data_IF_063440973281
#
_entry.id   IF_063440973281
#
_cell.length_a   1.000
_cell.length_b   1.000
_cell.length_c   1.000
_cell.angle_alpha   90.00
_cell.angle_beta   90.00
_cell.angle_gamma   90.00
#
_symmetry.space_group_name_H-M   'P 1'
#
loop_
_entity.id
_entity.type
_entity.pdbx_description
1 polymer ?
#
# COMPACT_ATOMS: atom_id res chain seq x y z
N UNK A 1 8.45 -14.39 -7.71
CA UNK A 1 8.90 -14.89 -9.21
C UNK A 1 10.17 -15.12 -8.63
N UNK A 2 10.84 -16.47 -9.32
CA UNK A 2 11.79 -17.15 -8.90
C UNK A 2 12.94 -16.60 -9.31
N UNK A 3 14.05 -15.98 -8.97
CA UNK A 3 15.17 -15.91 -9.80
C UNK A 3 15.98 -16.88 -10.69
N UNK A 4 16.04 -17.00 -11.65
CA UNK A 4 16.73 -17.89 -12.39
C UNK A 4 18.36 -18.10 -12.80
N UNK A 5 18.60 -19.46 -12.96
CA UNK A 5 19.85 -19.11 -13.72
C UNK A 5 20.73 -18.15 -14.61
N UNK A 6 19.63 -18.20 -15.70
CA UNK A 6 20.43 -16.71 -16.49
C UNK A 6 20.03 -15.48 -16.02
N UNK A 7 19.07 -15.26 -15.08
CA UNK A 7 19.49 -14.26 -14.38
C UNK A 7 20.31 -13.59 -13.73
N UNK A 8 21.26 -14.62 -13.30
CA UNK A 8 22.42 -14.24 -12.61
C UNK A 8 23.86 -14.55 -13.23
N UNK A 9 23.59 -15.08 -14.64
CA UNK A 9 24.71 -14.87 -15.62
C UNK A 9 24.44 -13.46 -16.54
N UNK A 10 23.02 -13.16 -16.31
CA UNK A 10 23.35 -11.74 -17.13
C UNK A 10 23.76 -10.11 -15.76
N UNK A 11 24.16 -10.77 -14.57
CA UNK A 11 24.24 -9.21 -13.42
C UNK A 11 25.59 -9.15 -14.50
N UNK A 12 25.62 -7.86 -13.78
CA UNK A 12 26.59 -6.61 -14.56
C UNK A 12 27.36 -6.57 -13.22
N UNK A 13 28.59 -7.05 -13.96
CA UNK A 13 29.95 -7.11 -12.85
C UNK A 13 31.25 -6.09 -12.67
N UNK A 14 31.67 -5.25 -12.13
CA UNK A 14 32.94 -4.56 -12.26
C UNK A 14 33.70 -4.92 -11.57
N UNK A 15 35.02 -4.99 -12.23
CA UNK A 15 36.19 -5.98 -11.42
C UNK A 15 37.26 -4.46 -11.26
N UNK A 16 37.48 -3.69 -10.48
CA UNK A 16 38.19 -3.10 -9.70
C UNK A 16 39.61 -3.20 -9.55
N UNK A 17 40.85 -3.44 -9.82
CA UNK A 17 42.11 -3.63 -9.77
C UNK A 17 43.26 -3.01 -10.52
N UNK A 18 44.16 -2.31 -10.09
CA UNK A 18 45.44 -1.23 -10.39
C UNK A 18 46.11 -2.62 -11.31
N UNK A 19 46.17 -3.97 -11.34
CA UNK A 19 47.29 -5.01 -11.81
C UNK A 19 46.82 -5.59 -12.65
N UNK A 20 47.24 -5.37 -13.75
CA UNK A 20 46.18 -5.74 -15.29
C UNK A 20 46.30 -7.48 -14.94
N UNK A 21 46.99 -8.04 -14.73
CA UNK A 21 47.10 -9.75 -14.21
C UNK A 21 46.11 -10.17 -13.51
N UNK A 22 45.76 -9.39 -11.96
CA UNK A 22 44.59 -9.95 -11.69
C UNK A 22 43.16 -9.32 -11.84
N UNK A 23 43.00 -8.25 -12.83
CA UNK A 23 42.03 -8.02 -13.73
C UNK A 23 41.87 -9.46 -14.85
N UNK A 24 42.50 -9.48 -15.71
CA UNK A 24 42.82 -10.75 -16.65
C UNK A 24 42.11 -12.08 -15.77
N UNK A 25 42.74 -12.62 -14.75
CA UNK A 25 42.58 -13.27 -13.98
C UNK A 25 41.13 -13.74 -13.65
N UNK A 26 40.47 -12.78 -12.92
CA UNK A 26 39.20 -12.40 -12.55
C UNK A 26 38.21 -12.42 -13.89
N UNK A 27 38.95 -11.57 -14.65
CA UNK A 27 37.91 -11.43 -16.24
C UNK A 27 37.68 -13.12 -16.84
N UNK A 28 38.71 -13.92 -16.84
CA UNK A 28 38.91 -15.64 -17.36
C UNK A 28 38.00 -15.99 -16.27
N UNK A 29 37.97 -15.96 -15.27
CA UNK A 29 37.41 -16.65 -14.48
C UNK A 29 36.05 -16.51 -14.79
N UNK A 30 35.10 -15.12 -14.56
CA UNK A 30 33.55 -14.96 -14.51
C UNK A 30 33.45 -15.21 -15.91
N UNK A 31 33.89 -15.15 -17.21
CA UNK A 31 33.49 -16.05 -18.53
C UNK A 31 33.81 -17.53 -18.26
N UNK A 32 34.43 -18.44 -17.71
CA UNK A 32 34.54 -19.51 -17.58
C UNK A 32 33.43 -20.35 -16.66
N UNK A 33 32.74 -19.69 -15.71
CA UNK A 33 31.21 -19.46 -15.02
C UNK A 33 30.30 -19.41 -16.31
N UNK A 34 30.29 -18.31 -17.14
CA UNK A 34 29.44 -17.96 -18.34
C UNK A 34 29.02 -16.88 -17.60
N UNK A 35 29.23 -15.77 -17.27
CA UNK A 35 28.83 -14.21 -16.75
C UNK A 35 29.10 -13.61 -17.97
N UNK A 36 28.21 -13.03 -18.22
CA UNK A 36 28.24 -12.03 -20.21
C UNK A 36 28.83 -10.77 -19.97
N UNK A 37 28.30 -10.09 -18.69
CA UNK A 37 28.39 -8.20 -18.54
C UNK A 37 29.19 -8.15 -17.66
N UNK A 38 30.67 -8.66 -18.12
CA UNK A 38 32.30 -8.79 -17.30
C UNK A 38 32.93 -7.02 -17.62
N UNK A 39 32.36 -6.23 -16.75
CA UNK A 39 33.41 -4.80 -16.94
C UNK A 39 34.63 -4.97 -16.24
N UNK A 40 35.79 -4.25 -16.37
CA UNK A 40 36.95 -3.53 -15.79
C UNK A 40 37.33 -2.05 -15.87
N UNK A 41 37.87 -1.97 -14.89
CA UNK A 41 38.94 -0.32 -14.81
C UNK A 41 40.16 -0.43 -14.15
N UNK A 42 40.95 0.08 -14.41
CA UNK A 42 42.04 0.07 -13.17
C UNK A 42 42.47 1.54 -12.64
N UNK A 43 41.45 2.28 -13.10
CA UNK A 43 40.81 3.75 -12.37
C UNK A 43 40.32 3.55 -11.20
N UNK A 44 40.45 3.22 -10.04
CA UNK A 44 39.69 3.70 -8.71
C UNK A 44 38.48 4.82 -9.08
N UNK A 45 38.91 6.12 -9.51
CA UNK A 45 38.36 7.62 -9.38
C UNK A 45 37.19 7.40 -10.32
N UNK A 46 37.08 6.30 -11.65
CA UNK A 46 36.25 6.17 -12.69
C UNK A 46 35.05 5.70 -12.00
N UNK A 47 35.13 4.91 -10.35
CA UNK A 47 34.02 4.11 -9.76
C UNK A 47 33.33 4.19 -9.86
N UNK A 48 32.83 5.06 -9.32
CA UNK A 48 31.77 6.00 -9.17
C UNK A 48 30.65 6.14 -10.03
N UNK A 49 31.27 7.19 -11.00
CA UNK A 49 30.87 7.42 -12.37
C UNK A 49 30.52 6.48 -13.19
N UNK A 50 31.08 5.64 -13.36
CA UNK A 50 31.13 4.42 -14.28
C UNK A 50 29.32 3.55 -13.37
N UNK A 51 29.14 3.21 -12.18
CA UNK A 51 28.43 2.34 -11.66
C UNK A 51 27.07 3.53 -11.92
N UNK A 52 26.61 5.18 -11.41
CA UNK A 52 26.22 5.77 -11.64
C UNK A 52 25.36 5.73 -13.27
N UNK A 53 26.23 5.25 -14.41
CA UNK A 53 25.96 5.32 -15.87
C UNK A 53 25.42 4.01 -16.55
N UNK A 54 26.18 3.22 -15.66
CA UNK A 54 25.91 1.65 -15.74
C UNK A 54 25.63 1.00 -14.33
N UNK A 55 24.46 0.98 -13.62
CA UNK A 55 24.22 0.39 -12.34
C UNK A 55 24.96 -1.06 -12.14
N UNK A 56 26.03 -1.45 -11.87
CA UNK A 56 26.56 -2.82 -11.42
C UNK A 56 25.45 -4.00 -10.60
N UNK A 57 25.53 -4.83 -10.61
CA UNK A 57 24.68 -6.05 -9.53
C UNK A 57 26.00 -6.53 -8.36
N UNK A 58 27.39 -6.40 -9.40
CA UNK A 58 28.09 -6.90 -8.58
C UNK A 58 29.97 -6.01 -8.16
N UNK A 59 30.69 -5.33 -7.81
CA UNK A 59 31.88 -4.64 -8.15
C UNK A 59 32.69 -5.50 -6.93
N UNK A 60 33.94 -5.95 -7.50
CA UNK A 60 34.84 -7.08 -7.34
C UNK A 60 36.19 -6.03 -7.18
N UNK A 61 36.71 -5.16 -5.91
CA UNK A 61 37.40 -4.09 -5.78
C UNK A 61 38.29 -4.69 -5.04
N UNK A 62 39.67 -4.16 -5.13
CA UNK A 62 41.25 -4.53 -5.04
C UNK A 62 40.92 -3.04 -3.47
N UNK A 63 41.47 -3.09 -2.52
CA UNK A 63 41.94 -2.12 -1.71
C UNK A 63 43.37 -1.57 -1.47
N UNK A 64 43.87 -2.18 -2.41
CA UNK A 64 45.67 -1.56 -2.69
C UNK A 64 45.59 -1.09 -4.01
N UNK A 65 45.12 0.13 -4.40
CA UNK A 65 45.79 0.71 -5.36
C UNK A 65 46.09 2.15 -5.11
N UNK A 66 46.67 2.77 -6.01
CA UNK A 66 47.36 3.55 -6.11
C UNK A 66 46.88 4.98 -6.43
N UNK A 67 47.05 6.09 -5.73
CA UNK A 67 46.41 7.16 -5.57
C UNK A 67 44.51 7.13 -5.00
N UNK A 68 43.51 6.39 -5.09
CA UNK A 68 42.45 6.28 -4.40
C UNK A 68 42.58 4.74 -3.83
N UNK A 69 42.97 4.46 -2.83
CA UNK A 69 42.13 3.18 -2.08
C UNK A 69 40.66 2.48 -2.06
N UNK A 70 40.87 1.11 -1.66
CA UNK A 70 39.57 0.79 -2.10
C UNK A 70 38.32 1.19 -1.02
N UNK A 71 38.65 1.53 -0.06
CA UNK A 71 38.00 2.28 1.06
C UNK A 71 37.82 3.46 0.60
N UNK A 72 38.21 4.87 -0.31
CA UNK A 72 37.54 5.75 -0.84
C UNK A 72 36.71 5.51 -1.88
N UNK A 73 36.92 4.29 -2.41
CA UNK A 73 35.93 3.80 -3.79
C UNK A 73 34.79 3.90 -2.99
N UNK A 74 34.82 2.66 -1.70
CA UNK A 74 33.45 2.49 -1.49
C UNK A 74 32.46 4.04 -0.86
N UNK A 75 33.29 4.86 -0.13
CA UNK A 75 32.97 6.09 0.38
C UNK A 75 32.13 6.83 -0.42
N UNK A 76 32.82 6.58 -1.73
CA UNK A 76 32.24 7.31 -2.96
C UNK A 76 31.14 7.14 -3.33
N UNK A 77 30.96 5.18 -3.50
CA UNK A 77 30.39 4.74 -4.11
C UNK A 77 28.89 4.79 -2.75
N UNK A 78 29.12 4.81 -1.68
CA UNK A 78 27.84 4.99 -0.26
C UNK A 78 27.40 6.84 -0.24
N UNK A 79 28.29 7.34 -1.02
CA UNK A 79 27.37 9.08 -1.32
C UNK A 79 26.59 8.85 -2.26
N UNK A 80 26.77 8.38 -3.37
CA UNK A 80 26.11 8.34 -4.56
C UNK A 80 24.91 7.70 -5.07
N UNK A 81 24.62 6.89 -3.73
CA UNK A 81 23.51 5.73 -3.62
C UNK A 81 22.48 6.36 -3.00
N UNK A 82 21.66 5.54 -3.15
CA UNK A 82 20.28 6.49 -2.62
C UNK A 82 19.43 5.84 -1.60
N UNK A 83 18.70 6.39 -1.04
CA UNK A 83 18.74 5.34 0.48
C UNK A 83 17.99 4.04 0.48
N UNK A 84 18.74 3.25 1.03
CA UNK A 84 17.82 2.01 0.86
C UNK A 84 18.59 1.43 -0.29
N UNK A 85 19.65 1.83 -1.08
CA UNK A 85 20.16 1.04 -2.46
C UNK A 85 20.91 -0.14 -1.82
N UNK A 86 21.10 -1.40 -2.43
CA UNK A 86 21.70 -2.27 -1.65
C UNK A 86 22.80 -2.55 -3.16
N UNK A 87 24.24 -2.03 -2.48
CA UNK A 87 25.19 -2.53 -3.12
C UNK A 87 25.99 -3.51 -2.92
N UNK A 88 26.26 -4.81 -3.63
CA UNK A 88 27.15 -5.87 -3.26
C UNK A 88 28.58 -5.26 -3.90
N UNK A 89 29.56 -5.20 -2.68
CA UNK A 89 31.06 -4.86 -2.95
C UNK A 89 31.49 -6.09 -2.42
N UNK A 90 32.28 -6.97 -3.46
CA UNK A 90 33.33 -8.03 -2.70
C UNK A 90 34.76 -7.20 -2.71
N UNK A 91 35.27 -7.26 -1.07
CA UNK A 91 36.46 -7.04 -1.87
C UNK A 91 37.28 -8.00 -1.83
N UNK A 92 38.67 -7.85 -2.49
CA UNK A 92 39.98 -8.94 -2.66
C UNK A 92 41.09 -8.08 -1.86
N UNK A 93 41.57 -8.76 -1.03
CA UNK A 93 42.87 -7.85 -1.13
C UNK A 93 43.63 -8.68 -0.10
N UNK A 94 45.08 -8.28 -0.27
CA UNK A 94 46.43 -9.33 0.32
C UNK A 94 46.65 -9.35 2.05
N UNK A 95 45.63 -8.21 2.53
CA UNK A 95 45.76 -7.95 3.75
C UNK A 95 45.11 -8.58 4.63
N UNK A 96 45.19 -9.61 5.74
CA UNK A 96 44.15 -9.88 6.20
C UNK A 96 43.61 -9.11 7.19
N UNK A 97 44.77 -8.08 7.66
CA UNK A 97 44.14 -7.16 8.77
C UNK A 97 42.83 -6.15 8.23
N UNK A 98 42.84 -6.32 7.05
CA UNK A 98 42.08 -5.19 6.45
C UNK A 98 40.07 -5.67 6.43
N UNK A 99 39.74 -7.14 6.62
CA UNK A 99 38.36 -8.01 7.01
C UNK A 99 37.50 -7.02 7.47
N UNK A 100 37.65 -6.87 8.55
CA UNK A 100 36.71 -6.22 9.58
C UNK A 100 36.74 -5.03 8.92
N UNK A 101 37.78 -4.12 8.82
CA UNK A 101 37.68 -2.84 8.32
C UNK A 101 36.79 -2.70 6.85
N UNK A 102 36.77 -3.71 6.22
CA UNK A 102 36.24 -3.57 4.51
C UNK A 102 34.55 -3.66 4.76
N UNK A 103 34.08 -4.82 6.30
CA UNK A 103 32.72 -4.65 6.49
C UNK A 103 32.11 -3.84 7.12
N UNK A 104 33.04 -2.93 8.15
CA UNK A 104 32.70 -1.99 8.47
C UNK A 104 32.53 -0.68 7.70
N UNK A 105 33.17 -0.41 6.68
CA UNK A 105 32.98 0.40 5.62
C UNK A 105 32.11 0.09 4.63
N UNK A 106 31.41 -0.88 4.66
CA UNK A 106 30.13 -1.28 3.82
C UNK A 106 30.23 -2.34 2.91
N UNK A 107 31.41 -3.12 3.07
CA UNK A 107 31.44 -4.12 1.81
C UNK A 107 30.72 -5.32 2.11
N UNK A 108 30.17 -6.14 1.72
CA UNK A 108 29.04 -6.63 2.11
C UNK A 108 30.36 -8.86 2.13
N UNK A 109 31.39 -8.85 1.84
CA UNK A 109 31.94 -9.77 1.56
C UNK A 109 33.16 -9.40 1.29
N UNK A 110 34.17 -10.72 1.55
CA UNK A 110 36.02 -10.21 1.61
C UNK A 110 36.30 -11.65 0.77
N UNK A 111 37.42 -11.38 -0.19
CA UNK A 111 38.32 -12.64 -0.15
C UNK A 111 40.34 -12.24 -0.27
N UNK A 112 40.67 -13.03 0.28
CA UNK A 112 42.01 -13.10 0.49
C UNK A 112 43.14 -13.28 -0.83
N UNK A 113 43.96 -12.66 -0.81
CA UNK A 113 44.67 -13.22 -1.60
C UNK A 113 46.44 -13.85 -1.24
N UNK A 114 46.42 -15.20 -1.43
CA UNK A 114 46.01 -15.90 -2.70
C UNK A 114 44.81 -16.15 -2.25
N UNK A 115 43.54 -16.25 -3.53
CA UNK A 115 42.42 -16.73 -3.39
C UNK A 115 42.19 -18.08 -4.22
N UNK A 116 41.78 -19.10 -3.76
CA UNK A 116 41.09 -20.23 -4.45
C UNK A 116 39.99 -19.54 -5.04
N UNK A 117 39.93 -20.44 -6.56
CA UNK A 117 39.03 -19.50 -7.55
C UNK A 117 37.58 -20.36 -7.66
N UNK A 118 37.59 -21.51 -6.37
CA UNK A 118 36.20 -22.08 -5.86
C UNK A 118 35.62 -20.90 -4.86
N UNK A 119 36.52 -20.52 -4.10
CA UNK A 119 35.79 -19.46 -2.63
C UNK A 119 35.34 -18.71 -3.57
N UNK A 120 35.82 -17.31 -4.63
CA UNK A 120 35.60 -16.39 -5.16
C UNK A 120 34.25 -16.76 -5.96
N UNK A 121 33.98 -17.14 -6.77
CA UNK A 121 32.83 -18.16 -7.50
C UNK A 121 31.75 -18.28 -6.69
N UNK A 122 31.43 -18.80 -5.40
CA UNK A 122 30.81 -19.36 -4.44
C UNK A 122 30.30 -18.10 -3.93
N UNK A 123 31.44 -16.92 -3.44
CA UNK A 123 31.18 -15.28 -3.11
C UNK A 123 30.24 -14.48 -3.94
N UNK A 124 31.03 -15.03 -5.35
CA UNK A 124 30.28 -13.80 -6.18
C UNK A 124 28.76 -14.33 -6.81
N UNK A 125 28.34 -15.80 -6.52
CA UNK A 125 27.00 -16.11 -7.08
C UNK A 125 26.25 -15.44 -5.99
N UNK A 126 26.43 -15.43 -4.32
CA UNK A 126 25.54 -15.50 -3.39
C UNK A 126 25.65 -14.21 -3.26
N UNK A 127 26.55 -13.44 -3.24
CA UNK A 127 25.78 -11.69 -3.46
C UNK A 127 25.46 -11.82 -4.41
N UNK A 128 25.52 -12.12 -5.66
CA UNK A 128 24.62 -12.04 -7.17
C UNK A 128 23.42 -12.09 -6.86
N UNK A 129 22.82 -13.37 -5.77
CA UNK A 129 21.41 -14.17 -6.09
C UNK A 129 21.04 -12.80 -4.76
N UNK A 130 21.38 -12.67 -3.94
CA UNK A 130 20.92 -11.44 -2.90
C UNK A 130 20.57 -10.10 -3.24
N UNK A 131 21.54 -9.99 -4.28
CA UNK A 131 21.30 -8.62 -4.92
C UNK A 131 20.21 -8.57 -5.75
N UNK A 132 19.83 -9.90 -6.55
CA UNK A 132 19.01 -9.54 -7.46
C UNK A 132 17.53 -9.38 -6.74
N UNK A 133 17.45 -10.87 -5.40
CA UNK A 133 16.39 -10.90 -4.26
C UNK A 133 16.00 -9.47 -3.94
N UNK A 134 17.09 -8.28 -3.52
CA UNK A 134 16.97 -7.50 -3.24
C UNK A 134 15.92 -6.23 -4.33
N UNK A 135 16.91 -6.47 -5.33
CA UNK A 135 16.04 -5.35 -6.34
C UNK A 135 14.74 -6.19 -6.68
N UNK A 136 14.26 -7.44 -6.48
CA UNK A 136 13.17 -7.46 -7.42
C UNK A 136 12.04 -7.42 -6.20
N UNK A 137 12.70 -7.40 -4.78
CA UNK A 137 11.70 -7.03 -3.46
C UNK A 137 11.36 -5.02 -3.81
N UNK A 138 12.46 -4.45 -4.16
CA UNK A 138 12.32 -3.19 -4.45
C UNK A 138 11.00 -2.92 -5.63
N UNK A 139 11.41 -3.54 -6.74
CA UNK A 139 10.22 -3.60 -7.37
C UNK A 139 8.93 -3.51 -7.48
N UNK A 140 9.09 -4.92 -6.14
CA UNK A 140 7.50 -4.93 -5.74
C UNK A 140 7.36 -4.32 -4.93
N UNK A 141 7.52 -3.80 -4.33
CA UNK A 141 7.32 -3.02 -2.83
C UNK A 141 6.51 -1.89 -4.08
N UNK A 142 7.57 -1.12 -4.70
CA UNK A 142 7.16 0.25 -5.34
C UNK A 142 5.70 -0.18 -6.11
N UNK A 143 5.61 -1.31 -7.04
CA UNK A 143 4.39 -1.93 -7.26
C UNK A 143 3.42 -1.91 -6.58
N UNK A 144 3.64 -2.35 -5.17
CA UNK A 144 2.14 -2.70 -4.58
C UNK A 144 1.80 -1.02 -4.03
N UNK A 145 3.00 0.00 -3.68
CA UNK A 145 2.80 1.55 -3.61
C UNK A 145 1.91 1.99 -4.76
N UNK A 146 2.14 1.73 -5.77
CA UNK A 146 1.28 2.22 -6.48
C UNK A 146 -0.17 1.55 -7.06
N UNK A 147 0.11 0.51 -6.43
CA UNK A 147 -1.49 -0.54 -6.69
C UNK A 147 -2.52 0.56 -5.45
N UNK A 148 -1.77 0.51 -4.22
CA UNK A 148 -2.33 1.08 -3.17
C UNK A 148 -2.89 2.46 -3.46
N UNK A 149 -1.88 2.94 -3.81
CA UNK A 149 -2.40 4.71 -4.35
C UNK A 149 -3.68 4.45 -5.57
N UNK A 150 -3.51 3.69 -6.61
CA UNK A 150 -4.99 3.80 -7.42
C UNK A 150 -5.99 3.19 -6.84
N UNK A 151 -6.02 2.34 -6.09
CA UNK A 151 -7.22 1.36 -5.23
C UNK A 151 -7.41 2.74 -4.23
N UNK A 152 -6.61 3.36 -3.48
CA UNK A 152 -7.18 4.37 -2.79
C UNK A 152 -7.91 5.42 -3.88
N UNK A 153 -7.60 6.08 -4.26
CA UNK A 153 -7.91 7.17 -5.38
C UNK A 153 -9.31 6.43 -6.01
N UNK A 154 -9.53 5.46 -6.41
CA UNK A 154 -10.71 4.68 -7.52
C UNK A 154 -11.98 4.64 -5.76
N UNK A 155 -11.03 4.49 -4.43
CA UNK A 155 -12.71 4.33 -3.67
C UNK A 155 -12.92 5.65 -3.00
N UNK A 156 -12.51 6.67 -3.09
CA UNK A 156 -12.25 7.74 -2.69
C UNK A 156 -13.38 8.53 -3.95
N UNK A 157 -12.71 8.31 -4.76
CA UNK A 157 -13.99 8.91 -5.98
C UNK A 157 -15.41 8.11 -6.23
N UNK A 158 -15.59 6.96 -5.50
CA UNK A 158 -16.89 6.33 -5.60
C UNK A 158 -17.47 6.39 -4.78
N UNK A 159 -16.97 6.66 -3.10
CA UNK A 159 -17.50 7.20 -2.18
C UNK A 159 -17.70 8.95 -1.93
N UNK A 160 -17.21 9.57 -2.93
CA UNK A 160 -17.64 10.80 -3.29
C UNK A 160 -19.09 10.85 -4.37
N UNK A 161 -18.76 9.76 -5.02
CA UNK A 161 -19.94 9.90 -5.91
C UNK A 161 -21.24 9.57 -5.23
N UNK A 162 -21.14 8.37 -4.25
CA UNK A 162 -22.10 7.89 -3.56
C UNK A 162 -22.59 8.74 -2.74
N UNK A 163 -21.81 9.38 -2.09
CA UNK A 163 -22.33 10.90 -1.31
C UNK A 163 -23.15 12.22 -2.30
N UNK A 164 -22.89 12.36 -3.18
CA UNK A 164 -23.25 13.52 -3.89
C UNK A 164 -24.31 13.28 -4.41
N UNK A 165 -24.80 11.82 -4.62
CA UNK A 165 -25.95 11.04 -5.19
C UNK A 165 -27.19 10.97 -3.60
N UNK A 166 -26.72 11.12 -2.89
CA UNK A 166 -27.61 10.74 -1.43
C UNK A 166 -27.72 12.10 -1.21
N UNK A 167 -26.74 13.25 -1.19
CA UNK A 167 -27.12 14.54 -0.67
C UNK A 167 -27.87 15.64 -1.81
N UNK A 168 -28.16 14.96 -3.60
CA UNK A 168 -28.51 15.20 -4.34
C UNK A 168 -30.58 14.34 -4.69
N UNK A 169 -30.63 13.61 -3.26
CA UNK A 169 -32.01 12.74 -3.48
C UNK A 169 -32.17 13.60 -2.11
N UNK A 170 -33.82 13.57 -2.54
CA UNK A 170 -34.73 14.23 -1.15
C UNK A 170 -35.01 12.62 -0.26
N UNK A 171 -33.95 12.06 -0.36
CA UNK A 171 -34.30 10.59 0.36
C UNK A 171 -33.10 10.83 0.87
N UNK A 172 -33.44 10.49 2.24
CA UNK A 172 -32.33 10.33 3.25
C UNK A 172 -32.03 8.78 3.60
N UNK A 173 -30.32 8.89 4.38
CA UNK A 173 -30.24 7.55 4.36
C UNK A 173 -30.05 6.96 6.03
N UNK A 174 -30.51 5.85 6.61
CA UNK A 174 -30.20 5.56 7.51
C UNK A 174 -29.62 4.27 7.56
N UNK A 175 -28.38 4.24 8.72
CA UNK A 175 -28.24 3.32 9.66
C UNK A 175 -28.39 2.63 11.11
N UNK A 176 -28.74 1.50 11.32
CA UNK A 176 -29.09 1.26 13.06
C UNK A 176 -27.76 -0.13 13.23
N UNK A 177 -27.82 -0.15 14.49
CA UNK A 177 -26.77 -1.24 15.14
C UNK A 177 -28.44 -2.55 15.10
N UNK A 178 -27.83 -3.45 15.76
CA UNK A 178 -28.52 -4.56 16.60
C UNK A 178 -29.32 -4.57 17.34
N UNK A 179 -29.16 -3.05 18.23
CA UNK A 179 -29.92 -2.88 19.63
C UNK A 179 -30.63 -1.94 18.79
N UNK A 180 -30.83 -1.37 17.43
CA UNK A 180 -31.85 -0.46 16.69
C UNK A 180 -31.63 0.93 17.15
N UNK A 181 -30.01 1.03 17.63
CA UNK A 181 -29.97 2.66 17.59
C UNK A 181 -29.40 2.98 16.12
N UNK A 182 -29.50 4.57 15.73
CA UNK A 182 -28.80 4.95 14.77
C UNK A 182 -27.58 4.70 14.69
N UNK A 183 -26.54 4.38 13.69
CA UNK A 183 -25.00 4.65 13.67
C UNK A 183 -24.83 5.53 12.97
N UNK A 184 -25.73 5.89 11.59
CA UNK A 184 -25.32 6.89 10.84
C UNK A 184 -26.55 7.22 10.05
N UNK A 185 -26.61 8.57 9.88
CA UNK A 185 -28.13 8.80 9.36
C UNK A 185 -27.32 10.48 8.36
N UNK A 186 -27.89 10.37 7.07
CA UNK A 186 -27.52 11.44 6.18
C UNK A 186 -28.80 12.10 5.13
N UNK A 187 -28.86 13.31 4.54
CA UNK A 187 -29.93 14.01 4.25
C UNK A 187 -30.92 14.88 5.55
N UNK A 188 -31.85 15.21 4.82
CA UNK A 188 -32.71 16.35 5.92
C UNK A 188 -32.82 15.75 6.83
N UNK A 189 -32.90 14.69 7.70
CA UNK A 189 -33.40 13.21 8.64
C UNK A 189 -33.77 14.46 9.82
N UNK A 190 -32.63 15.18 10.76
CA UNK A 190 -32.58 16.16 11.44
C UNK A 190 -33.74 17.37 11.50
N UNK A 191 -34.21 17.93 10.20
CA UNK A 191 -34.78 18.85 10.13
C UNK A 191 -36.66 17.92 9.69
N UNK A 192 -36.71 16.62 9.25
CA UNK A 192 -37.63 16.07 9.15
C UNK A 192 -38.44 14.89 10.23
N UNK A 193 -37.26 14.68 11.41
CA UNK A 193 -37.84 14.63 12.60
C UNK A 193 -37.95 14.95 13.64
N UNK A 194 -37.40 16.22 13.43
CA UNK A 194 -37.27 17.83 14.50
C UNK A 194 -35.85 17.70 15.63
N UNK A 195 -35.03 16.23 14.95
CA UNK A 195 -33.68 16.50 15.31
C UNK A 195 -33.27 17.83 15.32
N UNK A 196 -32.85 18.42 16.28
CA UNK A 196 -32.02 19.50 16.16
C UNK A 196 -30.01 19.02 15.55
N UNK A 197 -29.92 20.07 14.49
CA UNK A 197 -28.76 19.76 13.49
C UNK A 197 -27.56 19.57 14.47
N UNK A 198 -27.77 20.48 15.51
CA UNK A 198 -26.16 20.39 16.18
C UNK A 198 -25.74 19.94 17.26
N UNK A 199 -26.61 18.82 17.44
CA UNK A 199 -26.15 17.61 18.47
C UNK A 199 -26.54 16.08 17.86
N UNK A 200 -25.03 15.97 16.68
CA UNK A 200 -24.98 15.04 16.52
C UNK A 200 -23.54 14.40 17.35
N UNK A 201 -22.97 14.07 18.27
CA UNK A 201 -22.00 13.62 18.98
C UNK A 201 -22.53 12.05 19.46
N UNK A 202 -21.13 11.26 19.09
CA UNK A 202 -20.97 9.95 19.06
C UNK A 202 -22.21 9.38 20.28
N UNK A 203 -23.54 8.57 19.73
CA UNK A 203 -24.12 7.78 20.42
C UNK A 203 -25.94 8.10 19.93
N UNK A 204 -26.44 6.85 20.12
CA UNK A 204 -27.87 6.78 20.13
C UNK A 204 -28.62 7.79 20.04
N UNK A 205 -29.46 7.80 19.34
CA UNK A 205 -30.79 8.83 19.04
C UNK A 205 -31.74 7.84 19.38
N UNK A 206 -32.58 7.96 20.36
CA UNK A 206 -33.60 7.68 21.03
C UNK A 206 -34.85 8.21 20.03
N UNK A 207 -35.58 7.34 19.15
CA UNK A 207 -36.79 7.58 18.45
C UNK A 207 -37.80 8.45 19.39
N UNK A 208 -37.89 9.82 19.49
CA UNK A 208 -38.93 10.05 20.36
C UNK A 208 -40.66 9.56 19.79
N UNK A 209 -41.15 8.60 20.58
CA UNK A 209 -42.40 7.97 19.97
C UNK A 209 -43.72 9.00 19.57
N UNK A 210 -43.53 10.16 20.16
CA UNK A 210 -44.39 11.61 20.53
C UNK A 210 -44.79 11.67 18.57
N UNK A 211 -45.89 11.50 18.36
CA UNK A 211 -46.65 12.24 17.10
C UNK A 211 -47.00 11.06 16.23
N UNK A 212 -46.11 10.12 16.44
CA UNK A 212 -45.60 8.97 15.48
C UNK A 212 -47.35 7.91 15.65
N UNK A 213 -47.58 7.65 14.20
CA UNK A 213 -48.82 6.33 13.96
C UNK A 213 -48.52 5.27 14.86
N UNK A 214 -49.23 4.66 15.81
CA UNK A 214 -48.37 3.64 16.85
C UNK A 214 -48.74 2.20 15.91
N UNK A 215 -49.55 2.17 15.49
CA UNK A 215 -49.99 1.04 14.41
C UNK A 215 -48.52 0.66 13.60
N UNK A 216 -48.55 1.48 12.55
CA UNK A 216 -47.41 1.91 11.77
C UNK A 216 -46.00 1.58 12.69
N UNK A 217 -45.54 1.83 13.06
CA UNK A 217 -44.59 1.35 14.15
C UNK A 217 -44.26 0.44 14.28
N UNK A 218 -45.25 -0.02 15.28
CA UNK A 218 -45.48 -1.58 15.43
C UNK A 218 -45.39 -2.92 14.50
N UNK A 219 -45.99 -1.87 13.12
CA UNK A 219 -45.31 -3.14 11.82
C UNK A 219 -44.68 -3.00 11.22
N UNK A 220 -43.71 -1.77 11.52
CA UNK A 220 -42.40 -1.63 10.53
C UNK A 220 -41.15 -2.41 12.19
N UNK A 221 -41.20 -2.64 13.56
CA UNK A 221 -40.87 -3.27 14.92
C UNK A 221 -41.20 -4.67 14.68
N UNK A 222 -41.61 -5.07 14.07
CA UNK A 222 -42.15 -6.99 13.79
C UNK A 222 -41.22 -6.96 12.54
N UNK A 223 -41.42 -6.22 11.50
CA UNK A 223 -40.33 -6.34 10.62
C UNK A 223 -38.76 -6.28 10.69
N UNK A 224 -38.16 -5.54 11.32
CA UNK A 224 -36.86 -5.75 12.22
C UNK A 224 -36.55 -6.60 13.11
N UNK A 225 -37.81 -6.99 13.80
CA UNK A 225 -37.59 -8.36 14.25
C UNK A 225 -37.39 -9.49 13.95
N UNK A 226 -38.21 -9.77 13.06
CA UNK A 226 -37.76 -10.69 11.80
C UNK A 226 -37.06 -10.33 11.19
N UNK A 227 -35.76 -9.78 11.12
CA UNK A 227 -34.97 -9.56 10.58
C UNK A 227 -34.65 -9.68 8.82
N UNK A 228 -36.47 -9.27 8.28
CA UNK A 228 -36.84 -9.31 7.06
C UNK A 228 -36.60 -8.04 6.42
N UNK A 229 -36.45 -8.18 5.04
CA UNK A 229 -36.30 -6.55 4.46
C UNK A 229 -37.47 -6.44 4.23
N UNK A 230 -37.95 -4.72 4.16
CA UNK A 230 -39.17 -4.26 3.71
C UNK A 230 -38.96 -2.67 2.79
N UNK A 231 -40.02 -2.97 2.08
CA UNK A 231 -39.96 -1.79 1.20
C UNK A 231 -41.46 -0.67 1.10
N UNK A 232 -41.12 0.45 1.30
CA UNK A 232 -42.10 1.24 0.63
C UNK A 232 -42.90 1.39 2.59
N UNK A 233 -42.49 0.95 3.42
CA UNK A 233 -43.26 1.24 4.36
C UNK A 233 -43.79 2.47 4.78
N UNK A 234 -45.18 2.98 5.03
CA UNK A 234 -45.83 3.94 5.23
C UNK A 234 -45.36 4.41 6.75
N UNK A 235 -45.19 5.22 7.00
CA UNK A 235 -45.02 6.22 8.35
C UNK A 235 -45.50 7.08 8.83
N UNK A 236 -46.64 7.43 9.26
CA UNK A 236 -47.31 9.17 9.50
C UNK A 236 -46.99 9.49 11.27
N UNK A 237 -46.65 10.74 11.03
CA UNK A 237 -46.52 11.29 11.95
C UNK A 237 -47.62 12.68 11.93
N UNK A 238 -47.92 13.35 13.17
CA UNK A 238 -48.71 14.27 13.61
C UNK A 238 -47.69 15.69 14.62
N UNK A 239 -47.65 16.41 13.74
CA UNK A 239 -46.79 17.49 14.31
C UNK A 239 -47.60 18.28 15.28
N UNK A 240 -46.78 19.00 16.57
CA UNK A 240 -48.07 20.51 17.22
C UNK A 240 -48.89 21.19 17.23
N UNK A 241 -48.72 21.79 15.39
CA UNK A 241 -49.22 21.94 14.44
C UNK A 241 -50.58 21.70 14.07
N UNK A 242 -50.71 20.27 14.35
CA UNK A 242 -51.73 19.43 13.56
C UNK A 242 -51.88 18.72 12.37
N UNK A 243 -50.45 19.45 11.47
CA UNK A 243 -50.13 18.81 10.56
C UNK A 243 -49.74 17.83 10.93
N UNK A 244 -50.01 16.88 9.56
CA UNK A 244 -49.59 15.21 9.81
C UNK A 244 -48.33 15.05 8.46
N UNK A 245 -47.27 14.25 8.47
CA UNK A 245 -46.42 14.16 7.49
C UNK A 245 -46.42 12.49 7.63
N UNK A 246 -46.15 12.20 6.43
CA UNK A 246 -46.15 10.89 5.63
C UNK A 246 -44.52 10.73 5.15
N UNK A 247 -44.05 9.14 5.66
CA UNK A 247 -42.69 8.78 4.90
C UNK A 247 -42.96 7.80 4.59
N UNK A 248 -42.34 7.61 3.79
CA UNK A 248 -41.75 6.14 2.77
C UNK A 248 -40.72 5.45 3.36
N UNK A 249 -40.72 4.21 4.05
CA UNK A 249 -39.08 3.90 4.55
C UNK A 249 -38.88 3.02 4.12
N UNK A 250 -37.75 2.36 3.68
CA UNK A 250 -37.21 1.21 2.65
C UNK A 250 -36.28 0.44 3.90
N UNK A 251 -35.77 -0.75 3.88
CA UNK A 251 -34.57 -1.22 5.02
C UNK A 251 -34.48 -2.80 4.29
N UNK A 252 -32.94 -3.15 5.12
CA UNK A 252 -32.47 -4.21 4.97
C UNK A 252 -31.49 -4.71 6.17
N UNK A 253 -31.90 -5.96 6.41
CA UNK A 253 -30.84 -6.19 7.35
C UNK A 253 -29.44 -6.55 6.79
N UNK A 254 -28.39 -5.99 7.89
CA UNK A 254 -26.73 -5.93 7.71
C UNK A 254 -26.55 -7.23 8.42
N UNK A 255 -25.63 -8.68 7.76
CA UNK A 255 -24.67 -9.24 7.86
C UNK A 255 -23.74 -8.54 8.30
N UNK A 256 -22.71 -9.16 9.35
CA UNK A 256 -20.81 -9.37 9.25
C UNK A 256 -20.49 -10.84 8.18
N UNK A 257 -19.39 -10.88 8.34
CA UNK A 257 -18.70 -11.83 7.45
C UNK A 257 -19.21 -12.99 8.03
N UNK A 258 -19.32 -13.53 9.62
CA UNK A 258 -19.75 -14.43 9.65
C UNK A 258 -20.84 -14.51 9.52
N UNK A 259 -22.17 -14.03 9.51
CA UNK A 259 -23.32 -14.30 9.13
C UNK A 259 -23.88 -13.75 10.21
N UNK A 260 -23.87 -13.04 11.42
CA UNK A 260 -24.17 -12.35 12.40
C UNK A 260 -24.94 -11.19 12.23
N UNK A 261 -25.61 -11.17 12.49
CA UNK A 261 -26.82 -9.40 12.16
C UNK A 261 -26.02 -7.99 13.01
N UNK A 262 -26.01 -7.41 12.62
CA UNK A 262 -25.38 -6.57 12.79
C UNK A 262 -26.45 -5.11 12.61
N UNK A 263 -26.96 -5.01 12.34
CA UNK A 263 -28.47 -3.81 12.00
C UNK A 263 -29.11 -3.62 10.71
N UNK A 264 -29.56 -2.81 10.44
CA UNK A 264 -30.43 -2.56 9.51
C UNK A 264 -29.78 -1.20 8.67
N UNK A 265 -30.07 -1.24 7.48
CA UNK A 265 -29.95 -0.02 6.56
C UNK A 265 -30.84 0.15 5.59
N UNK A 266 -30.94 1.63 5.46
CA UNK A 266 -32.12 1.83 4.68
C UNK A 266 -32.31 3.38 4.09
N UNK A 267 -33.23 3.68 3.18
CA UNK A 267 -33.60 4.90 2.79
C UNK A 267 -35.25 5.63 3.23
N UNK A 268 -35.52 6.52 3.42
CA UNK A 268 -36.63 7.08 3.69
C UNK A 268 -36.85 8.25 2.45
N UNK A 269 -38.13 8.13 2.17
CA UNK A 269 -38.53 9.84 1.46
C UNK A 269 -39.87 10.51 2.59
N UNK A 270 -40.19 11.66 2.68
CA UNK A 270 -41.33 12.55 2.66
C UNK A 270 -41.97 12.31 1.42
N UNK A 271 -43.70 11.94 2.26
CA UNK A 271 -44.83 11.90 0.61
C UNK A 271 -45.10 13.44 1.00
N UNK A 272 -44.77 13.94 -0.08
CA UNK A 272 -45.48 15.86 -0.12
C UNK A 272 -46.88 15.32 -0.37
N UNK A 273 -47.84 15.97 0.09
CA UNK A 273 -49.30 15.67 -0.14
C UNK A 273 -49.22 16.59 -1.86
N UNK A 274 -50.49 16.13 -2.56
CA UNK A 274 -50.56 16.52 -4.11
C UNK A 274 -50.75 17.94 -3.81
N UNK A 275 -49.81 18.45 -4.39
CA UNK A 275 -50.65 19.57 -4.52
C UNK A 275 -51.62 19.98 -4.92
N UNK A 276 -52.83 20.72 -3.82
CA UNK A 276 -53.77 20.95 -4.20
C UNK A 276 -54.34 22.43 -5.72
N UNK A 277 -54.83 21.48 -6.41
CA UNK A 277 -54.83 22.79 -7.84
C UNK A 277 -56.03 23.63 -7.01
N UNK A 278 -55.17 25.07 -7.85
CA UNK A 278 -55.72 25.91 -7.31
C UNK A 278 -57.48 26.00 -7.77
N UNK A 279 -58.50 25.99 -6.94
CA UNK A 279 -59.65 26.34 -7.22
C UNK A 279 -60.27 27.52 -8.58
N UNK A 280 -60.32 27.20 -9.51
CA UNK A 280 -60.87 28.67 -10.68
C UNK A 280 -62.37 29.17 -10.28
#
# INVERSE_FOLDING_TARGET
MTITPQDMLNARILIVDDQPANVALLEDLLHSIGYTQVFSTMDPTAVAALHRQTPFDLILLDLQMPGMDGFQVMEALKAGAAEGDYLSVLVVTAQPGHKLRALQAGAKDFVSKPFDLVEVQTRIRNLIEVRLLHRQLAQHNQHLEQVVQERTAELRESEARYRALTELSTDWYWEQDSQGQFTQVSGPVGEMLGLPADNFPDGAYPLRDEGWNPAERQALRSRIEARSPFLDVLLSRTLPDGRTQQFRVSGTPMFDAACNFVGYRGFGVEVLPPLSSPRS
#
